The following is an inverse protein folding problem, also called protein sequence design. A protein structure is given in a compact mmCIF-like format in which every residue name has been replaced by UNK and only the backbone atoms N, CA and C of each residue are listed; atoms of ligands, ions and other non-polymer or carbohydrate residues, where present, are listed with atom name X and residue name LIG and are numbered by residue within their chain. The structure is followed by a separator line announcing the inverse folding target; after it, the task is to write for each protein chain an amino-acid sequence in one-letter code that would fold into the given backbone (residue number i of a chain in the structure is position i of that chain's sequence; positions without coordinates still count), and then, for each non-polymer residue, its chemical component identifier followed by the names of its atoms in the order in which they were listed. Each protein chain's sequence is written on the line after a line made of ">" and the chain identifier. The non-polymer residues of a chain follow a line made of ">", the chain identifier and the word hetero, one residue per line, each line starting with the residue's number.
data_IF_669431571579
#
_entry.id   IF_669431571579
#
_cell.length_a   1.000
_cell.length_b   1.000
_cell.length_c   1.000
_cell.angle_alpha   90.00
_cell.angle_beta   90.00
_cell.angle_gamma   90.00
#
_symmetry.space_group_name_H-M   'P 1'
#
loop_
_entity.id
_entity.type
_entity.pdbx_description
1 polymer ?
#
# COMPACT_ATOMS: atom_id res chain seq x y z
N UNK A 1 -1.18 10.47 1.69
CA UNK A 1 -1.88 9.40 1.80
C UNK A 1 -2.36 8.91 3.07
N UNK A 2 -3.83 9.11 3.08
CA UNK A 2 -4.58 8.40 4.19
C UNK A 2 -5.50 7.60 3.67
N UNK A 3 -5.06 6.33 3.73
CA UNK A 3 -5.78 5.44 3.21
C UNK A 3 -6.91 5.26 4.11
N UNK A 4 -8.28 4.71 3.07
CA UNK A 4 -9.35 3.91 3.33
C UNK A 4 -9.15 2.33 4.01
N UNK A 5 -8.37 2.30 5.34
CA UNK A 5 -7.81 0.73 5.49
C UNK A 5 -8.99 0.01 6.25
N UNK A 6 -9.14 -1.39 5.64
CA UNK A 6 -10.09 -2.51 6.04
C UNK A 6 -8.91 -3.60 6.63
N UNK A 7 -9.12 -3.98 7.83
CA UNK A 7 -8.40 -5.07 8.67
C UNK A 7 -9.17 -6.30 8.97
N UNK A 8 -8.93 -6.85 8.55
CA UNK A 8 -8.97 -8.45 8.90
C UNK A 8 -8.42 -9.50 9.65
N UNK A 9 -8.43 -10.12 11.06
CA UNK A 9 -7.98 -10.78 11.60
C UNK A 9 -8.48 -12.38 12.01
N UNK A 10 -8.11 -13.39 12.11
CA UNK A 10 -8.77 -14.55 13.01
C UNK A 10 -7.93 -14.71 13.75
N UNK A 11 -8.71 -14.71 15.09
CA UNK A 11 -8.49 -14.77 16.62
C UNK A 11 -8.91 -16.33 17.31
N UNK A 12 -8.22 -16.41 18.66
CA UNK A 12 -9.26 -17.32 19.56
C UNK A 12 -10.20 -16.79 19.73
N UNK A 13 -10.74 -15.94 19.71
CA UNK A 13 -11.95 -15.01 20.03
C UNK A 13 -13.33 -15.24 19.40
N UNK A 14 -12.86 -15.50 17.30
CA UNK A 14 -13.81 -15.41 16.72
C UNK A 14 -12.51 -14.41 15.35
N UNK A 15 -13.67 -14.17 14.80
CA UNK A 15 -12.46 -13.40 13.54
C UNK A 15 -12.96 -11.90 14.57
N UNK A 16 -12.02 -11.15 13.84
CA UNK A 16 -12.25 -9.08 14.07
C UNK A 16 -12.31 -8.91 12.55
N UNK A 17 -13.02 -7.76 12.51
CA UNK A 17 -13.39 -7.02 10.78
C UNK A 17 -12.97 -5.72 12.06
N UNK A 18 -12.03 -4.67 10.46
CA UNK A 18 -12.12 -3.29 11.22
C UNK A 18 -11.85 -2.75 9.85
N UNK A 19 -13.09 -1.52 9.82
CA UNK A 19 -12.95 -0.61 8.80
C UNK A 19 -12.55 0.39 9.22
N UNK A 20 -11.15 1.33 8.54
CA UNK A 20 -11.12 3.11 8.77
C UNK A 20 -11.59 3.30 7.29
N UNK A 21 -12.58 4.67 7.76
CA UNK A 21 -12.80 5.05 6.32
C UNK A 21 -11.92 6.36 5.93
N UNK A 22 -11.90 6.75 4.48
CA UNK A 22 -10.78 7.81 4.46
C UNK A 22 -11.29 8.93 5.19
N UNK A 23 -12.29 9.43 5.82
CA UNK A 23 -12.48 10.23 6.38
C UNK A 23 -11.79 10.58 8.19
N UNK A 24 -11.94 8.99 8.44
CA UNK A 24 -11.54 9.01 9.76
C UNK A 24 -10.04 8.80 9.95
N UNK A 25 -9.75 8.44 8.82
CA UNK A 25 -8.43 7.91 8.64
C UNK A 25 -7.96 9.30 8.61
N UNK A 26 -8.04 10.50 7.90
CA UNK A 26 -7.31 11.66 8.42
C UNK A 26 -7.55 12.31 9.54
N UNK A 27 -8.52 11.98 10.42
CA UNK A 27 -8.42 12.48 11.84
C UNK A 27 -7.69 11.22 12.62
N UNK A 28 -7.48 10.36 12.80
CA UNK A 28 -6.65 9.06 12.80
C UNK A 28 -5.61 8.36 12.72
N UNK A 29 -5.05 9.20 11.79
CA UNK A 29 -3.87 9.41 11.42
C UNK A 29 -2.85 10.03 12.30
N UNK A 30 -1.77 9.31 13.03
CA UNK A 30 -0.71 9.42 13.95
C UNK A 30 0.34 10.34 12.38
N UNK A 31 0.73 9.01 11.76
CA UNK A 31 1.76 9.53 10.79
C UNK A 31 1.54 8.37 9.51
N UNK A 32 1.70 9.28 7.90
CA UNK A 32 2.31 8.78 7.10
C UNK A 32 3.15 9.03 5.85
N UNK A 33 3.58 8.24 5.54
CA UNK A 33 4.90 8.44 4.52
C UNK A 33 4.85 7.64 3.16
N UNK A 34 5.19 7.94 2.11
CA UNK A 34 5.20 7.01 0.48
C UNK A 34 6.48 8.45 0.15
N UNK A 35 7.23 7.05 -0.30
CA UNK A 35 8.63 7.83 -0.85
C UNK A 35 8.82 6.80 -1.73
N UNK A 36 8.93 7.18 -3.02
CA UNK A 36 9.41 6.50 -4.24
C UNK A 36 11.00 7.02 -5.18
N UNK A 37 11.53 5.32 -5.13
CA UNK A 37 12.70 6.08 -6.56
C UNK A 37 13.28 5.36 -7.51
N UNK A 38 13.11 5.48 -8.80
CA UNK A 38 13.51 5.37 -9.81
C UNK A 38 14.94 5.84 -10.07
N UNK A 39 15.60 4.19 -10.85
CA UNK A 39 16.69 4.48 -11.92
C UNK A 39 16.36 4.01 -12.67
N UNK A 40 16.75 4.36 -14.53
CA UNK A 40 16.69 4.19 -15.66
C UNK A 40 17.34 4.36 -16.67
N UNK A 41 17.64 3.63 -17.80
CA UNK A 41 18.35 3.58 -18.94
C UNK A 41 17.97 3.71 -19.90
N UNK A 42 16.26 3.58 -19.86
CA UNK A 42 15.53 3.90 -21.01
C UNK A 42 14.83 2.38 -21.17
N UNK A 43 15.73 1.33 -21.02
CA UNK A 43 15.38 -0.06 -21.54
C UNK A 43 15.21 -0.55 -20.23
N UNK A 44 16.02 -0.46 -18.89
CA UNK A 44 16.05 -1.21 -17.85
C UNK A 44 15.54 0.09 -16.93
N UNK A 45 14.97 -0.24 -15.82
CA UNK A 45 14.98 0.60 -14.62
C UNK A 45 14.61 -0.32 -13.21
N UNK A 46 14.94 0.18 -11.84
CA UNK A 46 15.02 -0.42 -11.04
C UNK A 46 14.21 0.83 -10.10
N UNK A 47 13.04 0.29 -9.64
CA UNK A 47 11.83 0.98 -8.90
C UNK A 47 12.36 0.49 -7.15
N UNK A 48 12.01 1.33 -6.22
CA UNK A 48 11.43 1.13 -5.08
C UNK A 48 10.40 2.12 -4.56
N UNK A 49 9.28 1.33 -3.94
CA UNK A 49 8.23 2.30 -3.35
C UNK A 49 8.23 2.07 -2.01
N UNK A 50 8.36 3.02 -1.26
CA UNK A 50 8.27 3.14 0.45
C UNK A 50 7.11 3.62 0.80
N UNK A 51 6.06 2.85 1.73
CA UNK A 51 5.33 3.16 2.15
C UNK A 51 4.99 2.62 4.07
N UNK A 52 5.31 3.72 4.69
CA UNK A 52 4.78 3.92 6.29
C UNK A 52 3.17 4.46 6.10
N UNK A 53 2.54 3.38 7.15
CA UNK A 53 1.24 4.48 8.05
C UNK A 53 1.26 3.34 9.97
N UNK A 54 0.64 4.57 10.43
CA UNK A 54 0.53 4.78 11.77
C UNK A 54 -0.55 4.85 11.80
N UNK A 55 -1.68 4.19 12.43
CA UNK A 55 -3.28 4.76 12.23
C UNK A 55 -3.30 4.07 14.05
N UNK A 56 -4.49 5.13 14.71
CA UNK A 56 -4.91 4.78 15.43
C UNK A 56 -6.24 4.86 16.08
N UNK A 57 -7.31 3.98 16.29
CA UNK A 57 -8.82 4.52 16.21
C UNK A 57 -9.32 3.98 17.56
N UNK A 58 -10.71 4.34 17.91
CA UNK A 58 -11.47 3.47 18.65
C UNK A 58 -12.77 3.41 18.10
N UNK A 59 -12.71 1.71 18.79
CA UNK A 59 -14.18 1.41 18.50
C UNK A 59 -14.52 1.30 20.12
N UNK A 60 -16.21 1.27 19.72
CA UNK A 60 -17.38 0.98 20.82
C UNK A 60 -17.61 -0.29 20.61
N UNK A 61 -17.33 -1.02 21.57
CA UNK A 61 -17.82 -2.35 21.57
C UNK A 61 -19.22 -2.70 21.93
N UNK A 62 -20.38 -3.05 21.08
CA UNK A 62 -21.82 -3.45 21.66
C UNK A 62 -21.59 -4.81 22.77
N UNK A 63 -22.09 -3.96 24.25
CA UNK A 63 -22.06 -5.17 25.48
C UNK A 63 -21.61 -4.54 26.25
N UNK A 64 -22.43 -4.75 27.45
CA UNK A 64 -22.03 -4.64 29.24
C UNK A 64 -20.84 -4.74 29.64
N UNK A 65 -19.91 -5.46 28.76
CA UNK A 65 -18.24 -6.30 29.69
C UNK A 65 -17.82 -5.26 29.40
N UNK A 66 -17.31 -4.57 28.23
CA UNK A 66 -16.35 -3.87 27.80
C UNK A 66 -17.04 -2.43 27.01
N UNK A 67 -16.59 -1.46 27.43
CA UNK A 67 -16.54 -0.02 27.05
C UNK A 67 -16.19 0.43 26.03
N UNK A 68 -14.56 0.15 25.00
CA UNK A 68 -14.68 -0.34 23.98
C UNK A 68 -13.27 -0.65 23.48
N UNK A 69 -12.40 -0.68 22.31
CA UNK A 69 -11.74 -1.29 21.59
C UNK A 69 -10.72 0.03 21.40
N UNK A 70 -9.65 0.27 21.44
CA UNK A 70 -8.60 1.06 20.76
C UNK A 70 -7.62 -0.32 20.29
N UNK A 71 -7.49 -0.11 18.81
CA UNK A 71 -6.52 -0.38 17.50
C UNK A 71 -5.91 0.65 17.32
N UNK A 72 -4.54 0.21 17.51
CA UNK A 72 -3.35 0.88 16.67
C UNK A 72 -2.42 -0.40 15.17
N UNK A 73 -2.98 0.29 14.29
CA UNK A 73 -2.18 -0.53 13.21
C UNK A 73 -1.13 0.60 12.92
N UNK A 74 0.29 -0.17 12.44
CA UNK A 74 1.28 0.36 12.18
C UNK A 74 1.51 -0.32 10.65
N UNK A 75 1.93 -0.19 9.57
CA UNK A 75 2.62 -0.64 8.11
C UNK A 75 3.61 0.22 7.79
N UNK A 76 4.91 -1.18 7.49
CA UNK A 76 5.73 -0.42 6.32
C UNK A 76 5.78 -1.56 5.09
N UNK A 77 5.71 -0.91 4.18
CA UNK A 77 6.11 -1.61 3.04
C UNK A 77 6.80 -1.31 2.06
N UNK A 78 8.21 -2.17 1.85
CA UNK A 78 9.13 -1.92 1.00
C UNK A 78 8.30 -2.40 -0.56
N UNK A 79 8.21 -2.17 -1.71
CA UNK A 79 8.65 -2.80 -2.94
C UNK A 79 9.40 -2.44 -3.76
N UNK A 80 10.28 -3.15 -4.14
CA UNK A 80 11.58 -3.44 -5.40
C UNK A 80 11.96 -3.74 -6.33
N UNK A 81 11.52 -3.60 -7.27
CA UNK A 81 11.45 -4.15 -8.53
C UNK A 81 12.51 -3.40 -9.48
N UNK A 82 12.96 -4.72 -10.88
CA UNK A 82 13.68 -4.19 -12.10
C UNK A 82 12.04 -4.17 -13.02
N UNK A 83 12.16 -3.64 -14.04
CA UNK A 83 11.03 -3.62 -15.08
C UNK A 83 12.25 -3.12 -16.22
N UNK A 84 11.51 -4.28 -17.42
CA UNK A 84 12.10 -3.57 -18.74
C UNK A 84 11.25 -3.45 -19.49
N UNK A 85 11.63 -2.65 -20.50
CA UNK A 85 10.75 -1.73 -21.36
C UNK A 85 10.56 -3.04 -22.91
N UNK A 86 9.06 -3.70 -22.91
CA UNK A 86 8.85 -4.38 -24.00
C UNK A 86 8.28 -3.58 -24.82
N UNK A 87 7.73 -2.41 -24.87
CA UNK A 87 7.08 -1.69 -25.94
C UNK A 87 7.33 -0.14 -25.25
N UNK A 88 7.51 0.65 -26.68
CA UNK A 88 7.95 1.88 -26.71
C UNK A 88 7.67 2.44 -27.90
N UNK A 89 6.69 3.71 -27.92
CA UNK A 89 6.76 4.57 -29.06
C UNK A 89 6.65 6.34 -28.32
N UNK A 90 6.31 7.15 -29.29
CA UNK A 90 6.45 8.65 -28.60
C UNK A 90 5.00 8.72 -27.85
N UNK A 91 4.27 7.81 -27.81
CA UNK A 91 3.03 7.97 -26.81
C UNK A 91 2.83 7.48 -26.25
N UNK A 92 3.42 6.15 -25.80
CA UNK A 92 2.88 4.86 -25.01
C UNK A 92 4.45 3.73 -24.78
N UNK A 93 4.33 3.34 -23.54
CA UNK A 93 5.47 3.16 -23.13
C UNK A 93 5.01 1.73 -21.97
N UNK A 94 5.13 0.55 -22.52
CA UNK A 94 4.87 -0.53 -21.39
C UNK A 94 6.26 -1.31 -20.97
N UNK A 95 6.12 -1.31 -19.43
CA UNK A 95 7.38 -2.59 -18.86
C UNK A 95 6.54 -3.55 -18.06
N UNK A 96 7.44 -4.42 -18.12
CA UNK A 96 7.48 -5.62 -17.47
C UNK A 96 7.93 -5.89 -16.23
N UNK A 97 7.55 -6.12 -15.07
CA UNK A 97 8.45 -5.88 -13.96
C UNK A 97 8.41 -7.14 -12.93
N UNK A 98 9.62 -7.34 -12.33
CA UNK A 98 9.67 -8.32 -11.33
C UNK A 98 10.36 -8.03 -10.16
N UNK A 99 10.03 -8.22 -8.79
CA UNK A 99 10.70 -7.89 -8.02
C UNK A 99 10.31 -8.71 -6.15
N UNK A 100 10.16 -8.23 -5.56
CA UNK A 100 9.22 -8.33 -4.27
C UNK A 100 9.11 -7.06 -3.25
N UNK A 101 8.09 -7.53 -2.74
CA UNK A 101 7.12 -6.82 -1.35
C UNK A 101 7.73 -7.03 -0.46
N UNK A 102 8.37 -6.43 1.08
CA UNK A 102 8.61 -6.86 2.23
C UNK A 102 7.36 -5.95 3.01
N UNK A 103 6.87 -6.61 3.81
CA UNK A 103 6.06 -6.14 4.94
C UNK A 103 6.19 -6.19 6.33
N UNK A 104 6.08 -5.07 6.92
CA UNK A 104 6.10 -5.26 8.65
C UNK A 104 4.98 -4.63 8.69
N UNK A 105 4.07 -5.50 9.75
CA UNK A 105 2.92 -4.97 10.28
C UNK A 105 2.91 -5.52 11.52
N UNK A 106 2.01 -4.21 12.29
CA UNK A 106 1.82 -4.34 13.51
C UNK A 106 0.34 -4.32 13.56
N UNK A 107 -0.36 -5.12 14.67
CA UNK A 107 -1.55 -4.50 15.11
C UNK A 107 -1.76 -4.91 16.80
N UNK A 108 -2.17 -3.41 16.95
CA UNK A 108 -2.50 -3.75 18.98
C UNK A 108 -3.70 -3.69 19.34
N UNK A 109 -4.48 -4.44 20.08
CA UNK A 109 -5.24 -4.55 20.29
C UNK A 109 -6.06 -4.17 22.16
N UNK A 110 -6.55 -3.34 22.42
CA UNK A 110 -6.83 -2.61 23.98
C UNK A 110 -8.15 -3.00 24.52
N UNK A 111 -8.75 -4.06 24.67
CA UNK A 111 -9.99 -4.10 25.39
C UNK A 111 -10.30 -2.92 26.48
N UNK A 112 -11.21 -2.48 26.82
CA UNK A 112 -11.45 -1.19 27.97
C UNK A 112 -12.59 -2.23 28.80
N UNK A 113 -12.82 -2.14 30.21
CA UNK A 113 -11.71 -2.62 31.06
C UNK A 113 -11.07 -4.00 30.43
N UNK A 114 -9.76 -4.11 30.30
CA UNK A 114 -9.14 -5.23 30.13
C UNK A 114 -7.63 -5.01 29.55
N UNK A 115 -7.39 -6.23 28.95
CA UNK A 115 -6.16 -6.86 28.46
C UNK A 115 -5.55 -6.26 26.99
N UNK A 116 -4.61 -6.22 26.45
CA UNK A 116 -3.92 -5.55 25.06
C UNK A 116 -3.69 -7.79 24.39
N UNK A 117 -3.75 -7.27 23.70
CA UNK A 117 -3.59 -8.48 22.63
C UNK A 117 -2.26 -7.28 21.37
N UNK A 118 -1.26 -8.16 20.84
CA UNK A 118 -0.34 -7.77 20.38
C UNK A 118 -0.36 -8.88 18.87
N UNK A 119 -0.57 -8.63 17.63
CA UNK A 119 -0.32 -9.41 16.55
C UNK A 119 0.98 -8.75 15.88
N UNK A 120 2.15 -9.16 15.50
CA UNK A 120 2.94 -8.81 14.34
C UNK A 120 3.95 -9.65 13.72
N UNK A 121 4.16 -9.43 12.68
CA UNK A 121 4.89 -10.50 11.98
C UNK A 121 5.48 -9.53 10.13
N UNK A 122 6.84 -10.11 10.05
CA UNK A 122 7.61 -9.47 8.99
C UNK A 122 7.52 -10.43 7.99
N UNK A 123 7.39 -10.52 6.55
CA UNK A 123 7.29 -10.98 5.82
C UNK A 123 7.88 -10.64 4.05
N UNK A 124 8.21 -11.42 3.19
CA UNK A 124 8.49 -10.71 2.14
C UNK A 124 7.34 -11.86 0.83
N UNK A 125 7.14 -11.07 -0.35
CA UNK A 125 6.56 -11.84 -0.95
C UNK A 125 7.39 -11.57 -2.89
N UNK A 126 7.42 -12.32 -3.13
CA UNK A 126 7.47 -12.27 -4.83
C UNK A 126 7.17 -11.27 -5.62
N UNK A 127 7.18 -10.49 -6.49
CA UNK A 127 5.54 -9.74 -7.28
C UNK A 127 5.95 -10.19 -8.60
N UNK A 128 5.72 -10.02 -9.47
CA UNK A 128 5.14 -10.09 -11.17
C UNK A 128 4.38 -8.65 -11.12
N UNK A 129 4.81 -7.89 -12.55
CA UNK A 129 4.27 -6.59 -12.56
C UNK A 129 4.22 -6.03 -14.09
N UNK A 130 2.99 -5.18 -14.15
CA UNK A 130 3.55 -4.61 -15.48
C UNK A 130 2.86 -2.86 -15.28
N UNK A 131 3.76 -1.75 -15.89
CA UNK A 131 3.75 -0.35 -16.00
C UNK A 131 3.31 0.03 -17.35
N UNK A 132 1.92 0.63 -17.79
CA UNK A 132 1.97 1.32 -19.08
C UNK A 132 1.97 3.17 -18.60
N UNK A 133 2.95 3.64 -19.55
CA UNK A 133 2.45 5.02 -19.38
C UNK A 133 1.83 5.70 -21.18
N UNK A 134 1.00 6.44 -20.76
CA UNK A 134 0.82 7.24 -21.85
C UNK A 134 0.97 8.58 -21.90
N UNK A 135 1.60 9.24 -22.91
CA UNK A 135 1.72 10.67 -23.28
C UNK A 135 0.20 11.23 -23.68
N UNK A 136 -0.05 12.06 -22.67
CA UNK A 136 -1.74 12.09 -23.06
C UNK A 136 -1.68 13.81 -23.73
N UNK A 137 -0.23 15.14 -23.74
CA UNK A 137 -0.03 16.04 -23.49
C UNK A 137 1.08 16.47 -23.75
N UNK A 138 1.95 17.46 -24.11
CA UNK A 138 2.98 17.85 -24.00
C UNK A 138 3.54 18.00 -22.43
N UNK A 139 2.78 18.35 -21.71
CA UNK A 139 3.24 18.00 -19.98
C UNK A 139 2.38 17.51 -18.88
N UNK A 140 1.17 16.71 -19.85
CA UNK A 140 0.51 15.43 -19.08
C UNK A 140 0.90 13.93 -19.75
N UNK A 141 0.81 13.12 -18.73
CA UNK A 141 0.99 11.64 -18.86
C UNK A 141 0.39 11.08 -17.82
N UNK A 142 -0.18 10.03 -18.35
CA UNK A 142 -1.19 8.91 -17.55
C UNK A 142 -0.47 7.86 -17.44
N UNK A 143 -0.07 7.14 -16.02
CA UNK A 143 0.49 5.81 -15.50
C UNK A 143 0.09 4.87 -15.11
N UNK A 144 -0.32 3.67 -15.74
CA UNK A 144 -1.34 2.66 -14.73
C UNK A 144 -0.10 1.57 -14.24
N UNK A 145 0.47 1.34 -13.25
CA UNK A 145 1.51 -0.06 -12.72
C UNK A 145 0.22 -0.95 -11.89
N UNK A 146 0.27 -1.97 -12.29
CA UNK A 146 -0.21 -3.21 -10.99
C UNK A 146 0.84 -4.42 -11.46
N UNK A 147 0.35 -5.05 -10.32
CA UNK A 147 1.56 -6.13 -9.94
C UNK A 147 0.65 -6.90 -8.81
N UNK A 148 1.09 -8.39 -9.00
CA UNK A 148 0.41 -9.64 -7.76
C UNK A 148 1.96 -10.10 -7.72
N UNK A 149 1.70 -11.03 -6.22
CA UNK A 149 2.60 -11.08 -5.77
C UNK A 149 2.31 -12.50 -4.34
N UNK A 150 2.88 -13.06 -3.53
CA UNK A 150 2.76 -13.84 -2.81
C UNK A 150 2.91 -15.11 -3.63
N UNK A 151 2.19 -15.87 -4.33
CA UNK A 151 2.40 -16.88 -4.90
C UNK A 151 2.15 -18.20 -4.18
N UNK A 152 2.02 -18.29 -3.11
CA UNK A 152 1.68 -19.85 -2.18
C UNK A 152 -0.11 -19.56 -1.30
N UNK A 153 -0.13 -20.83 -0.45
CA UNK A 153 -1.55 -20.71 -0.33
C UNK A 153 -1.64 -19.89 1.15
N UNK A 154 -0.79 -19.27 1.63
CA UNK A 154 -0.52 -18.27 2.71
C UNK A 154 -0.40 -16.86 3.11
N UNK A 155 0.26 -16.88 1.57
CA UNK A 155 0.59 -15.01 1.22
C UNK A 155 0.10 -14.95 -0.14
N UNK A 156 -0.63 -13.29 -0.17
CA UNK A 156 -1.10 -13.20 -1.45
C UNK A 156 -1.16 -11.84 -1.41
N UNK A 157 -0.46 -11.28 -2.63
CA UNK A 157 -0.44 -9.51 -2.00
C UNK A 157 -1.00 -9.30 -3.93
N UNK A 158 -1.75 -8.13 -4.20
CA UNK A 158 -1.70 -6.86 -5.41
C UNK A 158 -1.87 -5.73 -5.06
N UNK A 159 -1.73 -4.85 -6.20
CA UNK A 159 -1.65 -3.44 -6.24
C UNK A 159 -2.14 -3.58 -7.68
N UNK A 160 -2.72 -2.04 -7.69
CA UNK A 160 -2.87 -1.10 -8.56
C UNK A 160 -3.10 0.11 -8.50
N UNK A 161 -2.02 0.97 -9.17
CA UNK A 161 -1.67 2.30 -9.07
C UNK A 161 -2.04 3.14 -9.94
N UNK A 162 -3.06 3.92 -10.36
CA UNK A 162 -2.83 5.00 -11.29
C UNK A 162 -2.81 6.56 -11.25
N UNK A 163 -2.01 7.15 -11.78
CA UNK A 163 -1.39 8.18 -12.24
C UNK A 163 -1.36 9.13 -13.20
N UNK A 164 -1.99 10.45 -12.85
CA UNK A 164 -2.03 11.82 -13.81
C UNK A 164 -0.71 12.60 -13.60
N UNK A 165 0.20 13.09 -14.81
CA UNK A 165 1.53 13.09 -13.90
C UNK A 165 1.77 14.44 -14.77
N UNK A 166 1.63 15.58 -14.03
CA UNK A 166 1.94 17.11 -14.57
C UNK A 166 3.34 17.77 -14.69
N UNK A 167 3.98 18.00 -15.53
CA UNK A 167 5.65 18.41 -15.88
C UNK A 167 5.40 19.91 -15.86
N UNK A 168 5.85 20.31 -13.99
CA UNK A 168 5.98 21.86 -14.20
C UNK A 168 6.70 22.24 -14.67
N UNK A 169 8.44 21.64 -14.86
CA UNK A 169 9.54 21.82 -15.73
C UNK A 169 10.09 20.45 -16.27
N UNK A 170 11.45 20.74 -16.40
CA UNK A 170 12.09 19.55 -17.14
C UNK A 170 12.79 18.91 -16.12
N UNK A 171 12.77 19.33 -14.64
CA UNK A 171 13.03 18.35 -13.61
C UNK A 171 11.98 18.28 -12.73
N UNK A 172 11.05 18.79 -12.12
CA UNK A 172 9.95 19.02 -11.67
C UNK A 172 8.75 18.77 -11.99
N UNK A 173 7.89 17.20 -11.47
CA UNK A 173 6.60 16.93 -12.11
C UNK A 173 5.61 16.61 -10.75
N UNK A 174 4.67 17.29 -11.00
CA UNK A 174 3.39 16.85 -9.46
C UNK A 174 2.58 15.77 -10.56
N UNK A 175 2.25 15.14 -9.21
CA UNK A 175 1.69 13.57 -9.53
C UNK A 175 0.22 13.48 -8.73
N UNK A 176 -0.74 13.26 -9.73
CA UNK A 176 -1.87 13.06 -8.48
C UNK A 176 -2.50 11.66 -9.10
N UNK A 177 -3.09 10.88 -8.43
CA UNK A 177 -3.61 9.58 -8.24
C UNK A 177 -4.01 8.90 -7.36
N UNK A 178 -4.30 7.58 -7.44
CA UNK A 178 -5.38 6.70 -6.42
C UNK A 178 -4.20 4.82 -6.31
N UNK A 179 -4.59 4.94 -5.58
CA UNK A 179 -3.81 3.14 -4.87
C UNK A 179 -4.78 2.74 -4.54
N UNK A 180 -4.75 1.07 -5.05
CA UNK A 180 -5.30 0.24 -3.98
C UNK A 180 -4.25 -1.08 -3.94
N UNK A 181 -4.60 -1.10 -2.77
CA UNK A 181 -3.44 -2.91 -2.34
C UNK A 181 -4.19 -3.34 -1.51
N UNK A 182 -3.90 -4.68 -1.47
CA UNK A 182 -4.24 -5.69 -0.91
C UNK A 182 -3.41 -7.19 -0.72
N UNK A 183 -3.76 -7.44 0.78
CA UNK A 183 -2.84 -8.21 1.11
C UNK A 183 -3.39 -9.62 2.16
N UNK A 184 -3.56 -10.71 2.16
CA UNK A 184 -3.62 -11.35 2.51
C UNK A 184 -2.13 -12.64 3.23
N UNK A 185 -2.52 -12.89 4.40
CA UNK A 185 -1.19 -13.42 5.43
C UNK A 185 -1.46 -14.22 6.27
N UNK A 186 -0.97 -15.36 6.33
CA UNK A 186 -1.60 -16.60 7.01
C UNK A 186 0.23 -16.12 8.37
N UNK A 187 -0.77 -15.68 9.41
CA UNK A 187 0.16 -15.12 10.95
C UNK A 187 -0.20 -16.60 11.82
N UNK A 188 0.88 -17.42 12.25
CA UNK A 188 0.75 -18.42 13.24
C UNK A 188 -0.30 -18.85 13.02
N UNK A 189 -0.90 -19.38 11.25
CA UNK A 189 -2.25 -20.12 11.57
C UNK A 189 -3.21 -19.45 11.41
N UNK A 190 -3.11 -18.18 11.85
CA UNK A 190 -4.49 -17.36 11.46
C UNK A 190 -4.42 -16.77 10.29
N UNK A 191 -5.64 -16.35 9.65
CA UNK A 191 -5.67 -15.39 8.40
C UNK A 191 -5.57 -14.04 8.82
N UNK A 192 -4.51 -13.45 8.55
CA UNK A 192 -4.58 -11.86 8.31
C UNK A 192 -4.81 -10.92 6.96
N UNK A 193 -5.47 -10.05 7.26
CA UNK A 193 -5.80 -9.34 5.65
C UNK A 193 -5.94 -8.07 6.11
N UNK A 194 -5.49 -7.10 5.06
CA UNK A 194 -5.97 -5.59 4.84
C UNK A 194 -5.71 -5.13 3.41
N UNK A 195 -6.53 -4.61 3.31
CA UNK A 195 -6.89 -3.60 2.05
C UNK A 195 -6.87 -2.04 2.27
N UNK A 196 -5.92 -1.71 1.80
CA UNK A 196 -5.43 -0.25 1.46
C UNK A 196 -5.75 0.39 0.48
N UNK A 197 -6.80 1.69 0.27
CA UNK A 197 -6.99 2.38 -0.67
C UNK A 197 -7.63 4.06 -0.88
N UNK A 198 -7.00 4.88 -1.68
CA UNK A 198 -6.74 6.11 -1.44
C UNK A 198 -6.06 7.31 -2.47
N UNK A 199 -6.81 8.44 -2.37
CA UNK A 199 -5.38 9.11 -3.38
C UNK A 199 -4.15 9.19 -2.86
N UNK A 200 -3.59 9.58 -4.06
CA UNK A 200 -2.10 9.46 -3.62
C UNK A 200 -1.91 11.26 -4.34
N UNK A 201 -0.67 12.38 -3.52
CA UNK A 201 -0.41 13.56 -4.68
C UNK A 201 1.11 13.89 -4.30
N UNK A 202 1.83 14.16 -5.11
CA UNK A 202 3.50 14.09 -4.58
C UNK A 202 3.73 14.59 -5.54
N UNK A 203 5.22 15.22 -5.27
CA UNK A 203 6.12 15.50 -6.24
C UNK A 203 7.08 14.59 -6.95
N UNK A 204 7.81 14.81 -8.47
CA UNK A 204 8.75 13.91 -8.40
C UNK A 204 10.24 14.82 -8.99
N UNK A 205 11.02 14.65 -8.62
CA UNK A 205 12.17 15.26 -9.19
C UNK A 205 13.06 14.24 -10.05
N UNK A 206 13.66 14.82 -11.23
CA UNK A 206 14.14 14.08 -12.35
C UNK A 206 15.32 14.76 -12.23
N UNK A 207 16.53 14.20 -12.09
CA UNK A 207 18.18 14.30 -12.49
C UNK A 207 18.79 14.21 -13.48
#
# INVERSE_FOLDING_TARGET
>A
FAPETEVGATTPLGPIEGTLRFSDALDNLDFAFIGSFEASNGLLSFGADYMLNDLSFENVTPGPAFSGLDTEFKTQILTAYAAYRVYDTSKSQVDLAVGFRWFDAESTFTLRPGGSSKIADDWVDPIIGARARFQLSDRWAGTVFADYGGFSSDSETWQVLVTADYDLNENWQLRLGYRYLSVEHEINGNDFSFDQSGPIFGATYRF
#
